data_IF_646113592551
#
_entry.id   IF_646113592551
#
_cell.length_a   1.000
_cell.length_b   1.000
_cell.length_c   1.000
_cell.angle_alpha   90.00
_cell.angle_beta   90.00
_cell.angle_gamma   90.00
#
_symmetry.space_group_name_H-M   'P 1'
#
loop_
_entity.id
_entity.type
_entity.pdbx_description
1 polymer ?
#
# COMPACT_ATOMS: atom_id res chain seq x y z
N UNK A 1 57.05 11.39 -1.07
CA UNK A 1 57.12 12.77 -2.29
C UNK A 1 55.26 12.26 -2.09
N UNK A 2 54.40 13.78 -2.12
CA UNK A 2 53.09 13.70 -1.89
C UNK A 2 53.05 14.85 -3.07
N UNK A 3 51.98 14.45 -3.87
CA UNK A 3 51.49 14.96 -5.21
C UNK A 3 50.06 15.99 -4.52
N UNK A 4 49.60 17.15 -4.64
CA UNK A 4 48.41 17.81 -3.83
C UNK A 4 47.33 17.63 -5.51
N UNK A 5 46.20 17.04 -5.34
CA UNK A 5 45.07 17.20 -6.22
C UNK A 5 44.80 18.46 -6.40
N UNK A 6 44.44 18.65 -6.93
CA UNK A 6 43.98 20.37 -7.49
C UNK A 6 42.30 19.89 -8.07
N UNK A 7 41.59 20.54 -7.59
CA UNK A 7 39.79 20.56 -7.36
C UNK A 7 39.46 22.20 -8.32
N UNK A 8 39.28 21.88 -9.31
CA UNK A 8 38.51 23.09 -9.75
C UNK A 8 37.07 23.15 -9.90
N UNK A 9 36.58 24.29 -9.12
CA UNK A 9 35.08 24.71 -9.39
C UNK A 9 35.12 25.15 -10.66
N UNK A 10 33.64 24.92 -11.71
CA UNK A 10 33.27 25.21 -12.19
C UNK A 10 31.93 25.88 -11.78
N UNK A 11 31.64 27.37 -11.59
CA UNK A 11 30.48 27.59 -11.28
C UNK A 11 29.68 28.16 -12.99
N UNK A 12 28.79 27.31 -13.11
CA UNK A 12 27.48 28.09 -14.15
C UNK A 12 26.79 28.92 -13.65
N UNK A 13 26.21 29.98 -13.98
CA UNK A 13 25.36 30.51 -13.62
C UNK A 13 24.58 30.73 -15.05
N UNK A 14 23.26 30.16 -14.83
CA UNK A 14 22.04 30.15 -15.85
C UNK A 14 21.45 31.19 -15.26
N UNK A 15 20.89 32.57 -16.26
CA UNK A 15 19.92 33.36 -16.09
C UNK A 15 18.66 32.90 -16.99
N UNK A 16 17.78 32.30 -16.14
CA UNK A 16 16.52 32.14 -16.64
C UNK A 16 15.36 33.42 -16.85
N UNK A 17 14.88 33.90 -17.60
CA UNK A 17 14.10 34.75 -18.67
C UNK A 17 12.37 34.29 -18.27
N UNK A 18 11.94 34.87 -17.07
CA UNK A 18 10.59 34.57 -17.31
C UNK A 18 9.44 34.80 -18.42
N UNK A 19 8.33 33.64 -18.55
CA UNK A 19 7.48 33.74 -19.22
C UNK A 19 6.17 33.39 -18.68
N UNK A 20 5.05 34.46 -18.44
CA UNK A 20 3.81 34.02 -17.57
C UNK A 20 3.28 33.72 -18.56
N UNK A 21 2.06 32.77 -18.05
CA UNK A 21 0.91 32.29 -18.75
C UNK A 21 0.08 33.02 -18.82
N UNK A 22 -0.88 32.95 -20.07
CA UNK A 22 -1.63 33.73 -20.43
C UNK A 22 -3.13 32.72 -19.90
N UNK A 23 -4.08 33.91 -19.14
CA UNK A 23 -5.19 33.19 -19.14
C UNK A 23 -6.52 33.55 -19.89
N UNK A 24 -7.07 32.24 -20.22
CA UNK A 24 -8.06 31.96 -21.42
C UNK A 24 -9.71 32.00 -20.35
N UNK A 25 -10.29 32.98 -20.72
CA UNK A 25 -11.82 33.27 -20.27
C UNK A 25 -12.66 32.10 -21.35
N UNK A 26 -13.74 31.25 -20.50
CA UNK A 26 -14.43 30.37 -20.64
C UNK A 26 -15.95 31.50 -21.47
N UNK A 27 -16.53 30.54 -21.99
CA UNK A 27 -17.66 32.01 -22.55
C UNK A 27 -18.70 30.94 -21.90
N UNK A 28 -19.55 31.82 -21.46
CA UNK A 28 -20.95 31.68 -20.49
C UNK A 28 -21.91 31.65 -21.75
N UNK A 29 -22.66 30.52 -21.92
CA UNK A 29 -24.23 30.30 -22.72
C UNK A 29 -25.55 30.43 -21.58
N UNK A 30 -26.57 31.13 -21.86
CA UNK A 30 -27.44 31.83 -20.68
C UNK A 30 -28.88 30.45 -21.76
N UNK A 31 -29.22 30.13 -20.68
CA UNK A 31 -30.79 30.26 -21.15
C UNK A 31 -32.01 29.61 -22.14
N UNK A 32 -32.79 28.96 -21.69
CA UNK A 32 -33.96 29.21 -21.94
C UNK A 32 -35.13 27.78 -21.38
N UNK A 33 -36.07 28.40 -21.04
CA UNK A 33 -37.20 27.86 -19.69
C UNK A 33 -38.11 27.60 -21.34
N UNK A 34 -38.77 26.33 -20.64
CA UNK A 34 -39.82 25.89 -21.30
C UNK A 34 -41.15 25.10 -20.12
N UNK A 35 -41.90 25.65 -20.01
CA UNK A 35 -43.22 25.39 -18.91
C UNK A 35 -44.31 24.35 -19.16
N UNK A 36 -44.73 23.10 -18.35
CA UNK A 36 -45.81 22.95 -18.47
C UNK A 36 -46.65 21.89 -18.99
N UNK A 37 -47.04 20.72 -18.73
CA UNK A 37 -48.30 20.56 -18.39
C UNK A 37 -49.24 19.32 -17.66
N UNK A 38 -50.30 19.53 -16.91
CA UNK A 38 -50.46 18.98 -15.52
C UNK A 38 -51.56 17.71 -16.04
N UNK A 39 -51.60 16.68 -15.11
CA UNK A 39 -52.84 15.84 -15.47
C UNK A 39 -54.00 15.33 -16.08
N UNK A 40 -55.10 14.62 -15.69
CA UNK A 40 -55.41 14.00 -14.54
C UNK A 40 -55.50 12.66 -14.38
N UNK A 41 -55.70 12.02 -13.16
CA UNK A 41 -56.91 11.19 -12.39
C UNK A 41 -57.32 9.98 -13.31
N UNK A 42 -56.85 8.48 -12.58
CA UNK A 42 -58.20 7.66 -12.06
C UNK A 42 -58.02 6.42 -11.66
N UNK A 43 -58.19 6.20 -10.40
CA UNK A 43 -59.21 5.84 -9.25
C UNK A 43 -59.43 4.30 -9.95
N UNK A 44 -58.86 3.59 -8.35
CA UNK A 44 -59.81 2.41 -7.92
C UNK A 44 -59.85 1.24 -8.77
N UNK A 45 -58.93 -0.16 -8.15
CA UNK A 45 -59.62 -1.19 -7.98
C UNK A 45 -59.72 -2.23 -6.93
N UNK A 46 -60.07 -2.72 -5.92
CA UNK A 46 -59.26 -3.59 -4.67
C UNK A 46 -60.31 -4.52 -4.62
N UNK A 47 -59.43 -5.71 -4.63
CA UNK A 47 -59.66 -7.45 -4.46
C UNK A 47 -58.76 -8.09 -3.05
N UNK A 48 -59.35 -7.90 -1.99
CA UNK A 48 -58.87 -9.00 -1.04
C UNK A 48 -57.83 -10.13 -1.73
N UNK A 49 -56.81 -10.75 -1.02
CA UNK A 49 -56.18 -12.31 -1.16
C UNK A 49 -55.22 -12.06 0.07
N UNK A 50 -55.34 -12.32 1.34
CA UNK A 50 -54.71 -13.00 2.47
C UNK A 50 -54.03 -14.50 1.94
N UNK A 51 -53.21 -14.39 1.60
CA UNK A 51 -51.81 -15.57 1.60
C UNK A 51 -50.75 -15.06 2.42
N UNK A 52 -50.19 -15.34 3.81
CA UNK A 52 -49.33 -15.32 4.82
C UNK A 52 -48.27 -16.14 3.79
N UNK A 53 -46.98 -15.57 3.74
CA UNK A 53 -45.39 -16.15 3.81
C UNK A 53 -44.80 -15.36 4.42
N UNK A 54 -44.48 -15.67 5.53
CA UNK A 54 -42.84 -15.17 6.14
C UNK A 54 -42.06 -15.24 5.15
N UNK A 55 -42.09 -13.99 4.66
CA UNK A 55 -40.23 -13.62 4.16
C UNK A 55 -39.73 -13.21 4.72
N UNK A 56 -38.69 -14.08 5.06
CA UNK A 56 -37.38 -13.56 6.00
C UNK A 56 -36.90 -11.93 5.33
N UNK A 57 -37.10 -11.63 6.82
CA UNK A 57 -36.01 -9.94 6.70
C UNK A 57 -34.80 -10.34 7.28
N UNK A 58 -34.29 -10.66 5.76
CA UNK A 58 -32.89 -10.33 5.99
C UNK A 58 -32.32 -9.01 6.36
N UNK A 59 -32.27 -8.90 7.43
CA UNK A 59 -31.80 -7.52 7.55
C UNK A 59 -30.25 -7.18 6.94
N UNK A 60 -29.86 -6.71 6.03
CA UNK A 60 -28.92 -6.22 5.00
C UNK A 60 -27.73 -5.86 6.74
N UNK A 61 -27.06 -6.31 6.86
CA UNK A 61 -25.73 -6.06 7.56
C UNK A 61 -25.25 -5.65 6.69
N UNK A 62 -25.25 -4.11 5.96
CA UNK A 62 -24.33 -3.38 5.81
C UNK A 62 -23.09 -3.42 6.27
N UNK A 63 -21.78 -4.19 6.12
CA UNK A 63 -20.59 -3.95 6.91
C UNK A 63 -20.70 -2.43 6.69
N UNK A 64 -19.71 -2.09 7.98
CA UNK A 64 -19.82 -0.71 8.10
C UNK A 64 -18.77 -0.11 6.72
N UNK A 65 -18.96 0.83 6.69
CA UNK A 65 -18.10 1.09 4.95
C UNK A 65 -16.73 1.74 5.44
N UNK A 66 -15.93 1.70 5.34
CA UNK A 66 -14.52 2.03 5.57
C UNK A 66 -14.70 3.50 5.57
N UNK A 67 -13.91 4.34 6.45
CA UNK A 67 -14.12 5.58 6.78
C UNK A 67 -12.75 5.88 5.22
N UNK A 68 -12.78 7.38 4.79
CA UNK A 68 -12.03 7.98 3.86
C UNK A 68 -10.55 7.17 4.13
N UNK A 69 -9.62 6.32 3.48
CA UNK A 69 -8.76 6.30 3.85
C UNK A 69 -7.67 7.63 4.01
N UNK A 70 -7.12 7.66 4.91
CA UNK A 70 -6.15 8.59 5.59
C UNK A 70 -4.34 8.46 5.88
N UNK A 71 -3.63 8.86 5.98
CA UNK A 71 -2.42 9.03 6.69
C UNK A 71 -2.29 8.15 7.78
N UNK A 72 -3.06 7.79 8.50
CA UNK A 72 -3.30 7.60 10.00
C UNK A 72 -2.70 5.78 9.99
N UNK A 73 -1.84 5.84 11.24
CA UNK A 73 -1.18 4.24 10.99
C UNK A 73 0.33 4.37 10.11
N UNK A 74 0.37 5.30 8.93
CA UNK A 74 1.19 4.94 7.70
C UNK A 74 2.40 5.77 8.66
N UNK A 75 3.75 5.34 8.32
CA UNK A 75 5.10 5.83 8.50
C UNK A 75 5.75 6.33 7.37
N UNK A 76 6.59 7.41 7.91
CA UNK A 76 7.69 7.98 6.67
C UNK A 76 9.12 7.36 7.10
N UNK A 77 10.10 6.39 6.25
CA UNK A 77 11.29 6.11 6.52
C UNK A 77 12.44 7.06 5.60
N UNK A 78 13.36 6.98 6.00
CA UNK A 78 14.47 7.70 5.52
C UNK A 78 14.59 7.91 3.74
N UNK A 79 14.07 6.32 3.11
CA UNK A 79 14.05 6.17 1.92
C UNK A 79 12.93 5.44 0.89
N UNK A 80 12.08 5.73 2.35
CA UNK A 80 10.68 5.01 1.83
C UNK A 80 9.45 5.25 2.10
N UNK A 81 8.35 4.23 2.69
CA UNK A 81 7.01 4.52 3.02
C UNK A 81 7.25 2.90 4.24
N UNK A 82 6.22 2.97 4.93
CA UNK A 82 5.60 2.13 5.92
C UNK A 82 4.36 2.50 6.49
N UNK A 83 4.12 0.87 7.61
CA UNK A 83 2.86 1.37 8.04
C UNK A 83 3.06 0.81 9.45
N UNK A 84 2.41 1.39 10.56
CA UNK A 84 2.11 0.24 11.89
C UNK A 84 1.00 -0.37 11.66
N UNK A 85 1.58 -2.00 11.40
CA UNK A 85 0.46 -3.15 10.82
C UNK A 85 0.24 -3.51 12.80
N UNK A 86 -0.57 -4.83 12.55
CA UNK A 86 -1.22 -5.55 13.13
C UNK A 86 -1.22 -6.58 12.48
N UNK A 87 -1.50 -7.80 13.32
CA UNK A 87 -2.23 -8.89 12.98
C UNK A 87 -3.57 -9.19 12.96
N UNK A 88 -4.80 -10.06 12.39
CA UNK A 88 -6.07 -9.77 12.87
C UNK A 88 -6.04 -10.41 14.48
N UNK A 89 -4.97 -10.68 14.72
CA UNK A 89 -4.91 -11.38 16.24
C UNK A 89 -4.70 -10.83 17.51
N UNK A 90 -3.27 -10.09 16.85
CA UNK A 90 -3.35 -8.92 17.80
C UNK A 90 -3.73 -8.25 18.56
N UNK A 91 -3.23 -8.59 19.89
CA UNK A 91 -4.02 -8.02 21.12
C UNK A 91 -3.15 -6.42 21.33
N UNK A 92 -3.79 -5.47 22.19
CA UNK A 92 -3.51 -4.39 22.10
C UNK A 92 -2.12 -4.01 22.98
N UNK A 93 -2.16 -4.48 23.77
CA UNK A 93 -0.32 -5.02 24.81
C UNK A 93 0.41 -5.32 24.07
N UNK A 94 0.37 -5.99 22.85
CA UNK A 94 1.85 -6.83 21.87
C UNK A 94 2.68 -5.95 21.58
N UNK A 95 3.62 -6.06 21.41
CA UNK A 95 4.93 -5.03 20.87
C UNK A 95 4.30 -5.04 19.36
N UNK A 96 4.15 -3.14 18.82
CA UNK A 96 3.70 -2.79 17.77
C UNK A 96 4.07 -3.43 16.54
N UNK A 97 4.16 -3.74 15.30
CA UNK A 97 4.60 -3.82 14.14
C UNK A 97 5.14 -2.75 13.13
N UNK A 98 6.18 -2.68 12.41
CA UNK A 98 5.74 -2.10 10.80
C UNK A 98 6.30 -2.97 9.73
N UNK A 99 5.63 -2.68 9.19
CA UNK A 99 6.18 -3.36 7.82
C UNK A 99 6.37 -2.15 6.58
N UNK A 100 6.96 -2.52 5.86
CA UNK A 100 7.92 -2.05 4.67
C UNK A 100 8.33 -2.71 3.83
N UNK A 101 9.17 -2.42 2.63
CA UNK A 101 9.83 -3.58 1.82
C UNK A 101 10.93 -4.10 2.16
N UNK A 102 11.43 -5.33 1.89
CA UNK A 102 12.62 -5.75 1.78
C UNK A 102 14.21 -4.54 1.55
N UNK A 103 13.84 -4.40 0.03
CA UNK A 103 14.67 -3.62 -0.54
C UNK A 103 14.82 -1.66 0.36
N UNK A 104 14.03 -1.59 1.19
CA UNK A 104 14.02 -0.69 2.21
C UNK A 104 15.05 -0.81 3.28
N UNK A 105 15.79 -1.70 3.37
CA UNK A 105 17.12 -2.33 4.79
C UNK A 105 17.88 -1.04 4.82
N UNK A 106 17.96 -0.37 5.20
CA UNK A 106 19.05 0.51 5.82
C UNK A 106 20.60 -0.47 5.44
N UNK A 107 20.26 -1.50 5.52
CA UNK A 107 22.04 -2.13 4.96
C UNK A 107 21.99 -2.84 3.66
N UNK A 108 21.33 -2.23 2.83
CA UNK A 108 20.99 -2.66 1.50
C UNK A 108 20.05 -3.69 0.88
N UNK A 109 19.61 -3.88 -0.01
CA UNK A 109 18.77 -5.40 -0.25
C UNK A 109 19.22 -6.93 0.02
N UNK A 110 18.35 -7.35 0.25
CA UNK A 110 18.71 -8.63 0.53
C UNK A 110 19.03 -9.25 -0.28
N UNK A 111 20.11 -10.30 -0.92
CA UNK A 111 20.38 -11.14 -1.56
C UNK A 111 19.23 -12.00 -2.32
N UNK A 112 19.16 -12.27 -3.25
CA UNK A 112 18.18 -13.64 -4.16
C UNK A 112 18.66 -14.59 -3.32
N UNK A 113 17.84 -15.05 -2.60
CA UNK A 113 17.55 -16.43 -1.83
C UNK A 113 17.65 -16.34 -0.25
N UNK A 114 18.39 -14.67 0.13
CA UNK A 114 18.46 -14.35 1.29
C UNK A 114 17.34 -14.09 2.31
N UNK A 115 17.14 -14.67 3.17
CA UNK A 115 15.79 -14.20 4.29
C UNK A 115 16.40 -13.91 5.48
N UNK A 116 16.36 -13.06 5.86
CA UNK A 116 17.11 -12.09 7.48
C UNK A 116 15.53 -12.07 8.27
N UNK A 117 15.97 -13.07 9.53
CA UNK A 117 15.35 -13.27 10.41
C UNK A 117 16.03 -12.70 11.96
N UNK A 118 15.24 -12.03 12.91
CA UNK A 118 15.50 -11.95 14.17
C UNK A 118 16.81 -10.96 14.44
N UNK A 119 17.22 -10.21 13.72
CA UNK A 119 17.85 -9.15 13.51
C UNK A 119 17.77 -8.24 14.49
N UNK A 120 18.83 -7.34 15.43
CA UNK A 120 18.94 -6.47 16.27
C UNK A 120 18.92 -5.31 15.38
N UNK A 121 17.93 -4.30 15.56
CA UNK A 121 17.53 -2.80 15.00
C UNK A 121 16.98 -1.79 15.54
N UNK A 122 17.83 -1.00 14.72
CA UNK A 122 17.18 1.17 16.16
C UNK A 122 16.47 1.63 14.87
N UNK A 123 16.18 0.80 14.04
CA UNK A 123 15.45 1.66 12.52
C UNK A 123 14.73 2.32 13.31
N UNK A 124 14.26 4.33 13.05
CA UNK A 124 13.19 5.05 13.30
C UNK A 124 12.12 5.13 12.02
N UNK A 125 11.13 5.32 12.58
CA UNK A 125 9.98 5.01 11.51
C UNK A 125 8.97 7.15 12.10
N UNK A 126 8.43 7.65 11.03
CA UNK A 126 7.97 8.66 11.49
C UNK A 126 6.28 8.74 11.24
N UNK A 127 5.76 8.32 12.72
CA UNK A 127 4.36 8.32 12.67
C UNK A 127 3.56 8.98 12.04
N UNK A 128 2.54 9.05 11.35
CA UNK A 128 1.78 10.00 10.67
C UNK A 128 0.59 10.40 11.01
N UNK A 129 -0.24 11.04 11.65
CA UNK A 129 -1.54 11.39 11.74
C UNK A 129 -2.34 11.30 10.72
N UNK A 130 -3.82 11.24 10.51
CA UNK A 130 -4.59 11.31 9.14
C UNK A 130 -4.34 11.93 7.97
N UNK A 131 -4.13 13.82 8.64
CA UNK A 131 -3.86 14.77 7.48
C UNK A 131 -2.20 14.54 7.07
N UNK A 132 -1.53 13.71 7.42
CA UNK A 132 0.05 13.09 6.81
C UNK A 132 1.20 14.34 7.27
N UNK A 133 0.71 14.72 8.65
CA UNK A 133 1.51 15.30 9.74
C UNK A 133 2.32 14.58 10.39
N UNK A 134 3.79 14.61 10.84
CA UNK A 134 4.02 13.69 11.96
C UNK A 134 4.35 14.21 13.08
N UNK A 135 3.87 13.03 13.71
CA UNK A 135 3.34 13.17 15.59
C UNK A 135 4.14 12.53 16.15
N UNK A 136 5.34 11.90 15.77
CA UNK A 136 6.02 11.09 16.52
C UNK A 136 6.97 10.31 16.32
N UNK A 137 8.26 10.08 16.77
CA UNK A 137 9.46 8.68 16.14
C UNK A 137 8.87 7.62 16.60
N UNK A 138 8.88 6.35 16.09
CA UNK A 138 8.63 5.17 16.67
C UNK A 138 10.13 4.52 16.40
N UNK A 139 10.66 3.48 17.70
CA UNK A 139 11.73 2.91 16.89
C UNK A 139 11.76 1.25 17.32
N UNK A 140 12.21 0.62 16.00
CA UNK A 140 12.47 -0.81 16.35
C UNK A 140 13.17 -0.69 17.62
N UNK A 141 12.89 -2.36 17.96
CA UNK A 141 14.36 -3.35 18.48
C UNK A 141 14.58 -4.03 17.86
N UNK A 142 13.80 -4.82 16.95
CA UNK A 142 13.90 -6.09 16.03
C UNK A 142 13.41 -5.45 14.73
N UNK A 143 13.89 -6.19 13.91
CA UNK A 143 13.59 -6.82 12.35
C UNK A 143 13.61 -7.97 12.40
N UNK A 144 12.52 -8.74 12.79
CA UNK A 144 11.61 -9.93 12.40
C UNK A 144 12.19 -10.55 11.55
N UNK A 145 11.95 -10.06 10.11
CA UNK A 145 11.58 -10.70 8.79
C UNK A 145 11.96 -9.72 7.75
N UNK A 146 13.27 -10.18 6.91
CA UNK A 146 13.02 -9.73 5.63
C UNK A 146 13.81 -10.73 4.80
N UNK A 147 13.05 -9.72 3.21
CA UNK A 147 13.29 -10.95 2.02
C UNK A 147 12.98 -10.13 0.89
N UNK A 148 13.81 -10.04 -0.23
CA UNK A 148 13.53 -9.66 -2.01
C UNK A 148 13.42 -11.19 -2.53
N UNK A 149 13.20 -12.37 -1.84
CA UNK A 149 12.87 -13.63 -2.30
C UNK A 149 11.25 -14.11 -2.45
N UNK A 150 10.80 -14.55 -3.25
CA UNK A 150 9.56 -14.65 -3.61
C UNK A 150 8.32 -13.70 -3.37
N UNK A 151 9.28 -12.81 -2.43
CA UNK A 151 8.17 -11.50 -1.86
C UNK A 151 9.15 -10.47 -1.38
N UNK A 152 8.74 -9.29 -1.39
CA UNK A 152 9.43 -8.14 -0.92
C UNK A 152 8.83 -7.34 -0.18
N UNK A 153 9.62 -7.85 1.23
CA UNK A 153 9.10 -7.27 2.65
C UNK A 153 10.12 -7.07 3.85
N UNK A 154 9.53 -6.18 4.66
CA UNK A 154 10.55 -6.21 6.17
C UNK A 154 9.40 -5.91 6.97
N UNK A 155 9.60 -7.19 7.94
CA UNK A 155 8.75 -6.49 9.27
C UNK A 155 9.26 -6.17 10.67
N UNK A 156 9.51 -5.02 11.16
CA UNK A 156 9.99 -4.64 12.48
C UNK A 156 8.90 -4.78 13.41
N UNK A 157 9.35 -5.28 14.59
CA UNK A 157 9.23 -4.87 15.68
C UNK A 157 8.94 -3.55 16.60
N UNK A 158 8.57 -2.93 17.39
CA UNK A 158 8.45 -1.65 17.90
C UNK A 158 9.18 -2.28 19.41
N UNK A 159 9.79 -0.96 19.95
CA UNK A 159 9.62 -0.84 21.55
C UNK A 159 8.79 -0.54 22.54
N UNK A 160 7.70 -0.48 21.83
CA UNK A 160 6.35 0.26 22.57
C UNK A 160 4.87 -0.48 21.58
N UNK A 161 4.18 -0.54 22.24
CA UNK A 161 2.72 -1.32 22.11
C UNK A 161 1.91 -0.70 21.26
N UNK A 162 0.78 -1.28 20.75
CA UNK A 162 -0.47 -0.80 20.45
C UNK A 162 -1.35 -0.06 20.85
N UNK A 163 -1.55 -0.25 22.25
CA UNK A 163 -2.17 0.47 23.09
C UNK A 163 -1.84 2.16 23.49
N UNK A 164 -0.07 1.62 24.10
CA UNK A 164 0.69 2.86 24.25
C UNK A 164 0.59 4.13 22.71
N UNK A 165 0.69 3.32 21.49
CA UNK A 165 0.23 3.96 20.07
C UNK A 165 -0.88 4.93 20.79
N UNK A 166 -1.64 4.13 20.33
CA UNK A 166 -3.59 4.65 20.73
C UNK A 166 -3.14 6.00 21.53
N UNK A 167 -3.06 5.41 22.98
CA UNK A 167 -3.07 6.02 24.05
C UNK A 167 -2.52 7.56 23.92
N UNK A 168 -1.23 7.35 23.24
CA UNK A 168 -0.56 8.83 23.42
C UNK A 168 -0.92 9.48 21.67
N UNK A 169 -0.68 9.21 20.91
CA UNK A 169 -1.44 9.60 19.52
C UNK A 169 -2.70 9.78 18.93
N UNK A 170 -3.67 8.65 19.44
CA UNK A 170 -5.12 8.57 19.04
C UNK A 170 -5.25 7.74 17.69
N UNK A 171 -4.06 6.65 17.65
CA UNK A 171 -3.88 6.32 15.97
C UNK A 171 -3.80 4.60 16.39
N UNK A 172 -4.69 4.04 15.99
CA UNK A 172 -4.45 2.52 15.42
C UNK A 172 -3.78 2.25 14.18
N UNK A 173 -3.43 0.85 14.81
CA UNK A 173 -2.38 0.36 13.64
C UNK A 173 -3.52 -0.26 12.52
N UNK A 174 -3.00 -0.35 11.27
CA UNK A 174 -3.78 -0.92 10.32
C UNK A 174 -3.83 -2.69 10.30
N UNK A 175 -4.64 -3.15 10.27
CA UNK A 175 -5.19 -4.48 10.04
C UNK A 175 -4.47 -5.11 9.07
N UNK A 176 -3.69 -5.91 8.77
CA UNK A 176 -3.46 -7.20 7.74
C UNK A 176 -4.34 -7.80 7.66
N UNK A 177 -4.89 -7.77 6.15
CA UNK A 177 -5.84 -8.77 5.41
C UNK A 177 -5.54 -10.15 5.62
N UNK A 178 -5.90 -11.29 6.14
CA UNK A 178 -5.60 -12.50 5.51
C UNK A 178 -6.03 -13.57 4.45
N UNK A 179 -6.58 -12.76 3.78
CA UNK A 179 -6.84 -13.04 2.78
C UNK A 179 -6.78 -12.40 1.44
N UNK A 180 -6.79 -12.68 0.52
CA UNK A 180 -6.14 -12.44 -0.44
C UNK A 180 -7.45 -11.39 -1.42
N UNK A 181 -6.58 -10.39 -2.17
CA UNK A 181 -7.43 -9.12 -2.66
C UNK A 181 -8.13 -9.91 -4.11
N UNK A 182 -9.02 -9.19 -4.66
CA UNK A 182 -9.93 -9.51 -5.95
C UNK A 182 -9.17 -8.76 -6.82
N UNK A 183 -8.88 -8.88 -8.02
CA UNK A 183 -9.47 -8.25 -9.47
C UNK A 183 -10.80 -7.03 -9.07
N UNK A 184 -10.36 -6.33 -9.21
CA UNK A 184 -10.98 -4.96 -9.46
C UNK A 184 -11.81 -4.51 -7.78
N UNK A 185 -11.18 -4.98 -7.03
CA UNK A 185 -10.70 -4.24 -5.49
C UNK A 185 -10.34 -3.03 -5.87
N UNK A 186 -11.30 -1.45 -5.35
CA UNK A 186 -10.40 -0.64 -5.17
C UNK A 186 -9.86 -0.48 -3.79
N UNK A 187 -8.45 0.45 -4.41
CA UNK A 187 -7.31 0.08 -3.55
C UNK A 187 -6.87 2.08 -3.75
N UNK A 188 -6.30 1.85 -2.41
CA UNK A 188 -5.06 3.52 -1.85
C UNK A 188 -3.89 2.87 -1.68
N UNK A 189 -3.06 3.19 -2.26
CA UNK A 189 -1.50 2.85 -1.90
C UNK A 189 -1.26 4.52 -1.29
N UNK A 190 -0.93 4.43 0.07
CA UNK A 190 -0.87 5.44 1.41
C UNK A 190 0.52 5.69 0.99
N UNK A 191 0.75 6.37 0.94
CA UNK A 191 2.75 7.17 0.91
C UNK A 191 2.58 7.96 1.89
N UNK A 192 3.98 7.36 2.49
CA UNK A 192 4.44 8.37 4.43
C UNK A 192 5.23 8.98 3.46
N UNK A 193 6.25 8.59 2.44
CA UNK A 193 7.18 9.59 2.23
C UNK A 193 6.93 10.38 1.82
N UNK A 194 6.12 10.93 0.53
CA UNK A 194 5.31 12.24 -0.35
C UNK A 194 4.33 12.34 0.56
N UNK A 195 3.62 11.71 1.63
CA UNK A 195 2.17 12.30 2.00
C UNK A 195 1.14 12.21 0.77
N UNK A 196 1.37 11.31 -0.03
CA UNK A 196 0.16 11.55 -1.02
C UNK A 196 -0.47 9.99 -0.83
N UNK A 197 -1.67 9.67 -1.35
CA UNK A 197 -2.19 8.88 -1.52
C UNK A 197 -2.65 8.66 -3.17
N UNK A 198 -2.36 7.25 -3.57
CA UNK A 198 -2.99 7.05 -4.84
C UNK A 198 -4.19 5.88 -4.76
N UNK A 199 -4.97 6.41 -5.87
CA UNK A 199 -6.19 5.67 -5.31
C UNK A 199 -6.48 4.89 -7.10
N UNK A 200 -6.62 3.34 -7.34
CA UNK A 200 -6.99 3.08 -8.29
C UNK A 200 -7.32 1.63 -8.00
N UNK A 201 -7.31 0.73 -9.05
CA UNK A 201 -7.83 -1.07 -8.62
C UNK A 201 -6.73 -1.55 -8.69
N UNK A 202 -7.12 -3.01 -8.04
CA UNK A 202 -5.90 -4.48 -8.63
C UNK A 202 -6.42 -4.49 -10.01
N UNK A 203 -5.66 -4.52 -10.83
CA UNK A 203 -5.61 -5.17 -12.18
C UNK A 203 -5.21 -6.76 -12.62
N UNK A 204 -5.07 -7.26 -12.00
CA UNK A 204 -4.50 -8.71 -11.59
C UNK A 204 -3.34 -9.39 -11.20
N UNK A 205 -3.03 -10.39 -11.25
CA UNK A 205 -1.83 -11.20 -10.14
C UNK A 205 -0.43 -11.62 -10.87
N UNK A 206 0.45 -11.31 -11.14
CA UNK A 206 1.28 -11.80 -11.84
C UNK A 206 1.84 -12.81 -11.30
N UNK A 207 2.12 -13.97 -11.94
CA UNK A 207 2.24 -15.24 -11.53
C UNK A 207 3.56 -14.94 -10.83
N UNK A 208 4.82 -14.67 -11.73
CA UNK A 208 6.32 -14.32 -11.50
C UNK A 208 6.64 -12.63 -12.01
N UNK A 209 7.05 -12.42 -11.41
CA UNK A 209 7.67 -10.89 -11.63
C UNK A 209 9.18 -10.88 -11.59
N UNK A 210 9.87 -10.66 -12.36
CA UNK A 210 11.12 -10.28 -12.62
C UNK A 210 11.68 -9.23 -12.49
N UNK A 211 13.23 -8.58 -11.73
CA UNK A 211 13.65 -7.16 -11.67
C UNK A 211 15.02 -7.55 -11.26
N UNK A 212 15.88 -7.17 -12.26
CA UNK A 212 17.14 -7.33 -11.91
C UNK A 212 17.44 -8.81 -11.74
N UNK A 213 17.84 -9.16 -10.41
CA UNK A 213 18.37 -10.54 -10.12
C UNK A 213 17.30 -11.53 -8.96
N UNK A 214 16.25 -10.13 -8.96
CA UNK A 214 14.99 -10.69 -7.80
C UNK A 214 14.15 -11.51 -8.70
N UNK A 215 13.39 -12.19 -8.38
CA UNK A 215 12.22 -12.71 -8.40
C UNK A 215 10.71 -12.95 -7.59
N UNK A 216 9.98 -12.32 -7.50
CA UNK A 216 8.41 -12.15 -6.82
C UNK A 216 7.41 -13.28 -7.50
N UNK A 217 7.03 -13.63 -6.38
CA UNK A 217 5.56 -14.65 -6.60
C UNK A 217 4.26 -13.47 -6.22
N UNK A 218 3.37 -14.05 -7.79
CA UNK A 218 1.84 -13.62 -6.92
C UNK A 218 1.57 -11.97 -6.70
N UNK A 219 2.24 -11.46 -7.34
CA UNK A 219 2.91 -9.90 -7.06
C UNK A 219 0.86 -8.99 -7.30
N UNK A 220 0.77 -8.30 -6.99
CA UNK A 220 -0.66 -7.89 -7.33
C UNK A 220 0.22 -6.55 -8.81
N UNK A 221 -0.96 -6.73 -9.66
CA UNK A 221 -0.49 -5.70 -10.29
C UNK A 221 -1.87 -4.75 -10.45
N UNK A 222 -1.19 -3.02 -10.79
CA UNK A 222 -2.18 -2.20 -10.46
C UNK A 222 -3.10 -1.64 -12.13
N UNK A 223 -3.69 -1.40 -12.08
CA UNK A 223 -4.77 -0.32 -12.87
C UNK A 223 -4.01 0.92 -13.24
N UNK A 224 -3.68 1.32 -14.15
CA UNK A 224 -2.52 2.73 -14.47
C UNK A 224 -2.45 4.10 -13.58
N UNK A 225 -3.92 3.86 -12.81
CA UNK A 225 -4.59 5.23 -12.61
C UNK A 225 -3.41 4.96 -10.79
N UNK A 226 -2.87 4.44 -10.76
CA UNK A 226 -1.62 4.27 -9.44
C UNK A 226 -0.41 4.23 -9.91
N UNK A 227 -0.17 5.84 -10.17
CA UNK A 227 1.12 5.85 -10.88
C UNK A 227 2.00 6.19 -10.12
N UNK A 228 2.54 5.21 -9.40
CA UNK A 228 3.89 5.44 -7.73
C UNK A 228 5.24 6.05 -8.56
N UNK A 229 5.78 6.54 -7.45
CA UNK A 229 6.93 6.56 -7.99
C UNK A 229 7.97 6.58 -6.96
N UNK A 230 9.26 6.46 -7.05
CA UNK A 230 10.61 5.90 -5.87
C UNK A 230 10.18 6.65 -4.71
N UNK A 231 10.45 5.99 -3.87
CA UNK A 231 10.21 6.51 -2.58
C UNK A 231 8.82 5.79 -1.75
N UNK A 232 7.58 5.84 -3.06
CA UNK A 232 6.65 4.86 -2.69
C UNK A 232 6.54 3.69 -1.93
N UNK A 233 7.65 2.92 -2.31
CA UNK A 233 8.05 1.71 -1.63
C UNK A 233 7.64 1.30 -0.42
N UNK A 234 6.94 0.54 0.45
CA UNK A 234 7.09 0.15 1.18
C UNK A 234 5.31 0.76 1.87
N UNK A 235 4.91 1.61 1.35
CA UNK A 235 3.22 2.20 1.25
C UNK A 235 2.28 1.02 1.53
N UNK A 236 1.53 0.90 2.82
CA UNK A 236 0.37 0.03 2.58
C UNK A 236 -0.33 0.21 1.63
N UNK A 237 -1.20 -0.95 1.00
CA UNK A 237 -2.09 -0.77 -0.19
C UNK A 237 -3.36 -1.26 0.83
N UNK A 238 -4.40 -0.41 0.44
CA UNK A 238 -5.54 -0.30 1.32
C UNK A 238 -6.60 -0.73 0.54
N UNK A 239 -7.38 -1.39 1.05
CA UNK A 239 -8.87 -1.75 0.15
C UNK A 239 -9.78 -0.85 0.88
N UNK A 240 -10.26 -0.84 -0.09
CA UNK A 240 -11.42 1.40 0.06
C UNK A 240 -12.24 0.44 0.30
N UNK A 241 -13.02 -0.94 0.71
CA UNK A 241 -14.30 -1.40 1.25
C UNK A 241 -13.60 -2.03 2.47
N UNK A 242 -13.00 -2.80 3.19
CA UNK A 242 -12.85 -2.83 4.58
C UNK A 242 -11.88 -2.21 5.32
N UNK A 243 -11.02 -1.54 4.63
CA UNK A 243 -10.11 -0.61 5.41
C UNK A 243 -8.74 -1.54 5.64
N UNK A 244 -8.62 -2.40 5.26
CA UNK A 244 -7.46 -3.47 5.50
C UNK A 244 -5.81 -3.62 4.58
N UNK A 245 -4.98 -3.39 5.03
CA UNK A 245 -3.72 -3.73 4.25
C UNK A 245 -3.75 -5.34 3.46
N UNK A 246 -3.98 -4.92 2.17
CA UNK A 246 -4.27 -6.19 0.93
C UNK A 246 -2.40 -6.46 0.54
N UNK A 247 -1.92 -5.13 0.69
CA UNK A 247 -0.51 -5.41 0.22
C UNK A 247 0.30 -4.36 0.26
N UNK A 248 1.69 -4.22 0.35
CA UNK A 248 2.46 -3.52 0.44
C UNK A 248 3.27 -3.42 -1.02
N UNK A 249 3.06 -1.70 -1.52
CA UNK A 249 3.34 -0.88 -2.63
C UNK A 249 5.03 -1.23 -2.93
N UNK A 250 5.52 -1.79 -3.70
CA UNK A 250 6.99 -2.45 -4.40
C UNK A 250 7.27 -1.92 -5.38
N UNK A 251 7.42 -1.96 -6.71
CA UNK A 251 7.97 -1.06 -7.62
C UNK A 251 7.27 -0.82 -8.92
N UNK A 252 7.88 -0.13 -10.05
CA UNK A 252 6.95 0.17 -11.36
C UNK A 252 8.40 -0.02 -12.55
N UNK A 253 7.13 -0.44 -13.44
CA UNK A 253 8.36 -0.17 -15.14
C UNK A 253 8.33 1.29 -15.44
N UNK A 254 9.54 1.93 -15.18
CA UNK A 254 9.81 3.10 -15.45
C UNK A 254 10.00 3.75 -16.51
N UNK A 255 10.73 2.84 -17.54
CA UNK A 255 11.70 3.12 -18.47
C UNK A 255 11.02 2.44 -19.80
N UNK A 256 10.23 1.14 -19.77
CA UNK A 256 10.00 0.28 -20.10
C UNK A 256 11.16 -0.78 -20.78
N UNK A 257 12.00 -0.54 -19.93
CA UNK A 257 12.85 -1.47 -20.31
C UNK A 257 12.95 -3.46 -19.77
N UNK A 258 13.24 -4.01 -20.09
CA UNK A 258 13.23 -5.45 -19.57
C UNK A 258 13.93 -6.31 -18.72
N UNK A 259 13.52 -6.02 -17.48
CA UNK A 259 13.72 -6.93 -16.17
C UNK A 259 14.58 -6.30 -15.24
N UNK A 260 15.38 -5.05 -15.92
CA UNK A 260 16.46 -4.11 -14.72
C UNK A 260 15.55 -4.15 -13.80
N UNK A 261 16.52 -2.97 -12.72
CA UNK A 261 16.12 -2.49 -11.99
C UNK A 261 15.36 -1.01 -11.89
N UNK A 262 14.30 -1.36 -11.10
CA UNK A 262 12.93 -0.31 -11.32
C UNK A 262 12.32 -0.59 -12.93
N UNK A 263 12.53 -1.60 -13.56
CA UNK A 263 11.92 -2.05 -14.61
C UNK A 263 11.03 -3.61 -15.05
N UNK A 264 10.23 -4.50 -13.80
CA UNK A 264 9.86 -5.50 -13.76
C UNK A 264 9.57 -5.27 -14.90
N UNK A 265 9.77 -7.08 -14.97
CA UNK A 265 8.98 -7.81 -15.96
C UNK A 265 7.80 -8.86 -15.23
N UNK A 266 6.72 -8.98 -16.16
CA UNK A 266 5.88 -10.04 -15.82
C UNK A 266 6.29 -11.31 -16.72
N UNK A 267 6.69 -12.62 -15.91
CA UNK A 267 6.45 -14.33 -16.40
C UNK A 267 4.83 -14.82 -15.98
N UNK A 268 4.67 -15.23 -17.27
CA UNK A 268 3.96 -16.22 -16.99
C UNK A 268 3.97 -17.87 -16.89
N UNK A 269 3.23 -18.96 -16.90
CA UNK A 269 3.24 -20.24 -16.52
C UNK A 269 4.38 -21.04 -17.32
N UNK A 270 4.36 -20.39 -18.90
CA UNK A 270 4.82 -20.40 -19.64
C UNK A 270 6.54 -20.15 -19.97
N UNK A 271 6.57 -19.34 -19.37
CA UNK A 271 7.87 -18.40 -19.23
C UNK A 271 7.76 -17.12 -19.94
N UNK A 272 6.84 -16.80 -20.94
CA UNK A 272 6.65 -15.91 -21.39
C UNK A 272 6.67 -14.46 -20.75
N UNK A 273 7.95 -13.33 -21.24
CA UNK A 273 7.73 -12.46 -20.45
C UNK A 273 6.88 -10.85 -21.09
N UNK A 274 6.55 -10.44 -20.65
CA UNK A 274 5.90 -9.24 -20.85
C UNK A 274 6.12 -7.92 -20.24
N UNK A 275 6.77 -6.54 -20.83
CA UNK A 275 7.32 -5.59 -19.96
C UNK A 275 5.99 -4.70 -19.86
N UNK A 276 5.71 -4.05 -19.11
CA UNK A 276 4.31 -3.37 -18.94
C UNK A 276 4.94 -2.18 -18.14
N UNK A 277 5.68 -0.87 -19.38
CA UNK A 277 5.90 0.40 -18.89
C UNK A 277 4.48 1.16 -18.17
N UNK A 278 4.84 1.96 -17.38
CA UNK A 278 4.01 3.17 -16.48
C UNK A 278 2.88 2.06 -15.37
N UNK A 279 2.96 0.97 -15.35
CA UNK A 279 2.44 -0.15 -14.44
C UNK A 279 2.79 -0.65 -13.02
N UNK A 280 2.77 -0.48 -12.08
CA UNK A 280 3.14 -0.66 -10.96
C UNK A 280 2.57 -1.80 -9.93
N UNK A 281 3.50 -2.80 -9.21
CA UNK A 281 2.84 -3.57 -8.49
C UNK A 281 3.08 -3.62 -7.02
N UNK A 282 2.58 -4.84 -6.21
CA UNK A 282 2.87 -4.64 -4.70
C UNK A 282 3.29 -6.31 -4.67
N UNK A 283 3.33 -6.78 -3.04
CA UNK A 283 3.29 -7.70 -2.79
C UNK A 283 2.62 -8.07 -1.58
N UNK A 284 1.63 -9.14 -2.39
CA UNK A 284 0.48 -9.19 -1.05
C UNK A 284 0.89 -9.76 0.38
N UNK A 285 -0.24 -9.41 1.63
CA UNK A 285 -0.11 -9.15 2.80
C UNK A 285 -0.90 -10.21 3.40
N UNK A 286 -1.76 -11.41 2.69
CA UNK A 286 -2.24 -12.04 3.51
C UNK A 286 -1.61 -13.55 4.07
N UNK A 287 -0.11 -13.24 3.14
CA UNK A 287 0.90 -14.55 3.47
C UNK A 287 1.30 -14.19 4.83
N UNK A 288 1.41 -13.53 5.61
CA UNK A 288 2.17 -13.11 7.13
C UNK A 288 1.34 -13.54 8.06
N UNK A 289 0.04 -13.29 8.13
CA UNK A 289 -0.89 -13.32 9.35
C UNK A 289 -0.57 -15.06 10.14
N UNK A 290 -0.61 -15.91 9.32
CA UNK A 290 -0.28 -17.18 9.46
C UNK A 290 1.04 -17.45 10.22
N UNK A 291 1.92 -16.78 9.61
CA UNK A 291 3.26 -16.87 10.46
C UNK A 291 3.08 -16.18 11.79
N UNK A 292 2.82 -15.50 12.49
CA UNK A 292 2.58 -14.96 13.75
C UNK A 292 1.56 -15.28 14.52
N UNK A 293 2.15 -15.70 15.72
CA UNK A 293 1.64 -16.35 17.12
C UNK A 293 1.54 -15.00 18.28
N UNK A 294 1.16 -15.43 18.95
CA UNK A 294 1.25 -14.59 20.42
C UNK A 294 2.02 -13.86 20.55
N UNK A 295 1.59 -12.32 21.53
CA UNK A 295 3.05 -11.54 21.36
C UNK A 295 3.51 -11.18 19.69
N UNK A 296 2.91 -11.11 18.95
CA UNK A 296 3.47 -11.12 17.49
C UNK A 296 5.09 -11.84 17.36
N UNK A 297 4.85 -12.98 17.73
CA UNK A 297 5.92 -13.47 17.68
C UNK A 297 6.04 -14.43 16.19
N UNK A 298 7.43 -13.96 15.63
CA UNK A 298 7.41 -14.68 13.81
C UNK A 298 7.73 -16.37 14.64
N UNK A 299 6.85 -16.48 13.63
CA UNK A 299 6.52 -18.51 13.85
C UNK A 299 6.89 -19.26 12.55
N UNK A 300 8.12 -18.95 11.53
CA UNK A 300 8.30 -19.42 10.55
C UNK A 300 7.84 -20.60 10.45
N UNK A 301 7.54 -21.97 11.14
CA UNK A 301 7.30 -23.37 10.69
C UNK A 301 5.71 -23.41 11.57
N UNK A 302 4.75 -22.30 11.79
CA UNK A 302 3.56 -22.61 11.98
C UNK A 302 2.40 -22.96 10.41
N UNK A 303 1.85 -24.06 11.00
CA UNK A 303 0.76 -24.22 9.64
C UNK A 303 0.58 -22.77 9.04
N UNK A 304 0.07 -22.99 7.95
CA UNK A 304 0.10 -21.92 7.47
C UNK A 304 1.14 -20.98 6.72
N UNK A 305 2.08 -20.70 7.32
CA UNK A 305 3.16 -19.53 7.03
C UNK A 305 3.92 -20.36 5.55
N UNK A 306 3.73 -19.16 4.85
CA UNK A 306 3.86 -19.19 3.36
C UNK A 306 4.98 -18.98 2.53
N UNK A 307 5.42 -18.16 3.62
CA UNK A 307 6.68 -16.49 3.45
C UNK A 307 8.52 -17.67 3.48
N UNK A 308 9.07 -17.18 2.36
CA UNK A 308 10.04 -17.38 2.18
C UNK A 308 11.20 -17.85 3.71
N UNK A 309 11.98 -18.89 3.64
CA UNK A 309 12.28 -18.89 4.86
C UNK A 309 13.71 -19.28 4.99
N UNK A 310 14.63 -19.03 5.75
CA UNK A 310 16.17 -18.93 6.07
C UNK A 310 17.04 -20.36 5.11
#
# INVERSE_FOLDING_TARGET
>A
MRKPLVVALCALAMAGAGAAPAVAAAPSSTGADTTADAGPTTVMDVVDGVVGTAADTLSGLTAPKAGAVGFAGTVSLSNCSGSVVRMPDSAADDPALVLTNGHCLESGFPAPGQVLVDRASSRSFGLLNPSGARVATLRADRLLYATMTDTDAAIYRLNTTYARIKSAYGIDALTLSDTRPQAGTAISVVSGYWKRIYNCSVDGFVYRMKEGDWTWKDSVRYTPECDTIGGTSGSPVVDGATGEVVAVNNTGNEDGERCTVNNPCEVDRNGTVTVRQGINYAQQTYLFPACFGADNRLELNASGCAVPKP
#
